data_IF_195932174810
#
_entry.id   IF_195932174810
#
_cell.length_a   1.000
_cell.length_b   1.000
_cell.length_c   1.000
_cell.angle_alpha   90.00
_cell.angle_beta   90.00
_cell.angle_gamma   90.00
#
_symmetry.space_group_name_H-M   'P 1'
#
loop_
_entity.id
_entity.type
_entity.pdbx_description
1 polymer ?
#
# COMPACT_ATOMS: atom_id res chain seq x y z
N UNK A 1 -1.49 -10.38 -4.79
CA UNK A 1 -0.83 -11.81 -4.82
C UNK A 1 0.58 -11.84 -5.72
N UNK A 2 -0.10 -11.88 -6.86
CA UNK A 2 0.58 -12.49 -8.10
C UNK A 2 2.33 -11.36 -8.06
N UNK A 3 1.93 -10.21 -8.17
CA UNK A 3 3.55 -9.56 -7.96
C UNK A 3 4.30 -9.63 -6.91
N UNK A 4 3.61 -9.41 -5.60
CA UNK A 4 4.22 -9.83 -4.21
C UNK A 4 4.86 -11.31 -4.33
N UNK A 5 4.16 -12.07 -4.61
CA UNK A 5 5.17 -13.49 -4.38
C UNK A 5 5.89 -13.93 -5.53
N UNK A 6 6.09 -13.24 -6.70
CA UNK A 6 6.95 -13.25 -7.73
C UNK A 6 8.17 -11.83 -7.19
N UNK A 7 7.73 -11.41 -6.70
CA UNK A 7 8.83 -10.06 -6.10
C UNK A 7 9.65 -10.72 -4.79
N UNK A 8 9.26 -11.49 -3.78
CA UNK A 8 9.99 -12.26 -2.75
C UNK A 8 10.77 -13.18 -3.28
N UNK A 9 10.28 -14.00 -4.38
CA UNK A 9 10.88 -15.10 -4.76
C UNK A 9 12.48 -14.38 -6.08
N UNK A 10 12.42 -13.59 -6.60
CA UNK A 10 13.51 -12.83 -7.35
C UNK A 10 13.98 -12.39 -6.30
N UNK A 11 13.76 -11.65 -4.90
CA UNK A 11 14.40 -10.97 -3.86
C UNK A 11 15.07 -12.22 -3.10
N UNK A 12 14.94 -13.72 -2.91
CA UNK A 12 14.95 -14.58 -2.54
C UNK A 12 14.64 -14.69 -1.12
N UNK A 13 13.38 -13.89 -0.72
CA UNK A 13 12.75 -13.83 0.63
C UNK A 13 12.01 -15.07 0.71
N UNK A 14 12.70 -15.76 1.51
CA UNK A 14 11.61 -17.32 1.66
C UNK A 14 10.71 -17.00 2.67
N UNK A 15 9.11 -16.68 1.84
CA UNK A 15 8.01 -16.87 2.56
C UNK A 15 7.83 -17.72 3.55
N UNK A 16 7.79 -18.98 2.82
CA UNK A 16 7.31 -20.62 3.77
C UNK A 16 8.37 -20.63 4.72
N UNK A 17 9.65 -20.16 4.39
CA UNK A 17 10.56 -20.68 6.14
C UNK A 17 9.73 -19.56 6.92
N UNK A 18 9.41 -18.21 6.84
CA UNK A 18 8.63 -17.38 7.60
C UNK A 18 7.07 -17.65 8.22
N UNK A 19 6.97 -18.65 7.61
CA UNK A 19 5.88 -18.35 7.34
C UNK A 19 4.96 -17.59 7.15
N UNK A 20 4.82 -16.91 6.02
CA UNK A 20 3.96 -15.80 5.70
C UNK A 20 3.42 -16.34 4.27
N UNK A 21 1.98 -15.70 4.49
CA UNK A 21 1.24 -16.03 3.58
C UNK A 21 0.42 -14.56 2.84
N UNK A 22 0.50 -14.88 1.67
CA UNK A 22 0.12 -13.13 0.99
C UNK A 22 -1.32 -13.25 0.44
N UNK A 23 -2.27 -13.01 1.21
CA UNK A 23 -3.66 -12.63 0.86
C UNK A 23 -4.03 -11.85 0.15
N UNK A 24 -4.91 -11.87 -0.88
CA UNK A 24 -5.85 -10.44 -1.48
C UNK A 24 -6.94 -10.30 -0.35
N UNK A 25 -7.48 -8.84 -0.54
CA UNK A 25 -8.75 -9.33 0.29
C UNK A 25 -9.22 -7.84 -1.22
N UNK A 26 -10.57 -8.72 -1.33
CA UNK A 26 -11.50 -8.07 -2.62
C UNK A 26 -12.16 -6.81 -1.82
N UNK A 27 -12.07 -5.54 -2.57
CA UNK A 27 -12.41 -3.76 -1.88
C UNK A 27 -11.66 -3.73 -1.12
N UNK A 28 -12.45 -2.85 0.68
CA UNK A 28 -11.37 -2.23 1.62
C UNK A 28 -11.98 -3.20 2.81
N UNK A 29 -12.58 -4.36 2.94
CA UNK A 29 -13.14 -5.44 4.03
C UNK A 29 -11.58 -5.45 4.87
N UNK A 30 -10.74 -4.75 5.05
CA UNK A 30 -9.28 -5.55 5.93
C UNK A 30 -9.50 -5.56 7.16
N UNK A 31 -10.74 -4.69 7.89
CA UNK A 31 -11.09 -4.69 9.27
C UNK A 31 -11.13 -6.37 10.17
N UNK A 32 -11.81 -7.03 9.48
CA UNK A 32 -12.32 -8.59 10.09
C UNK A 32 -11.21 -10.02 9.69
N UNK A 33 -10.01 -8.86 8.89
CA UNK A 33 -8.94 -9.66 8.69
C UNK A 33 -8.12 -9.67 10.18
N UNK A 34 -7.60 -7.85 10.08
CA UNK A 34 -7.00 -7.67 11.29
C UNK A 34 -7.69 -7.65 12.26
N UNK A 35 -8.72 -7.62 12.55
CA UNK A 35 -9.04 -8.08 14.03
C UNK A 35 -8.80 -9.57 14.05
N UNK A 36 -8.75 -10.72 13.51
CA UNK A 36 -8.47 -11.99 13.21
C UNK A 36 -6.99 -12.11 14.06
N UNK A 37 -6.58 -11.54 12.91
CA UNK A 37 -4.76 -12.05 12.98
C UNK A 37 -4.78 -11.23 14.58
N UNK A 38 -5.19 -10.10 14.82
CA UNK A 38 -5.21 -9.86 16.30
C UNK A 38 -5.44 -10.50 17.86
N UNK A 39 -6.32 -11.14 17.39
CA UNK A 39 -7.26 -11.91 18.33
C UNK A 39 -6.26 -13.34 18.43
N UNK A 40 -5.45 -14.21 17.02
CA UNK A 40 -4.92 -14.70 17.10
C UNK A 40 -3.10 -15.00 17.55
N UNK A 41 -3.15 -13.24 17.75
CA UNK A 41 -1.64 -13.29 17.91
C UNK A 41 -0.96 -13.44 16.74
N UNK A 42 -1.45 -13.34 15.24
CA UNK A 42 -0.51 -13.20 14.19
C UNK A 42 -0.44 -12.19 13.60
N UNK A 43 1.39 -12.12 13.43
CA UNK A 43 1.81 -11.03 12.42
C UNK A 43 1.22 -10.21 11.72
N UNK A 44 0.51 -9.33 11.02
CA UNK A 44 0.65 -9.00 9.47
C UNK A 44 1.35 -7.63 9.51
N UNK A 45 1.06 -7.45 7.83
CA UNK A 45 1.33 -6.31 7.23
C UNK A 45 -0.04 -5.89 6.23
N UNK A 46 -0.25 -4.88 5.94
CA UNK A 46 -1.65 -4.53 5.29
C UNK A 46 -0.55 -3.38 4.13
N UNK A 47 -1.05 -3.75 2.59
CA UNK A 47 -0.76 -2.66 2.12
C UNK A 47 -1.69 -2.72 1.22
N UNK A 48 -2.03 -1.67 0.66
CA UNK A 48 -3.78 -0.64 0.24
C UNK A 48 -3.17 0.76 -0.49
N UNK A 49 -4.68 1.00 -1.60
CA UNK A 49 -4.16 2.01 -2.07
C UNK A 49 -4.52 3.53 -1.82
N UNK A 50 -3.99 4.56 -1.99
CA UNK A 50 -4.72 5.86 -1.89
C UNK A 50 -5.35 6.54 -3.07
N UNK A 51 -6.06 6.23 -3.35
CA UNK A 51 -7.02 7.22 -4.20
C UNK A 51 -7.55 7.96 -3.32
N UNK A 52 -7.58 8.81 -4.60
CA UNK A 52 -8.96 10.06 -4.04
C UNK A 52 -10.22 9.79 -4.63
N UNK A 53 -10.82 9.62 -3.85
CA UNK A 53 -12.27 9.39 -4.21
C UNK A 53 -13.26 10.71 -3.82
N UNK A 54 -14.29 10.96 -4.55
CA UNK A 54 -15.58 11.73 -4.36
C UNK A 54 -16.41 11.30 -3.41
N UNK A 55 -16.86 12.39 -2.20
CA UNK A 55 -17.46 12.55 -1.29
C UNK A 55 -19.10 12.51 -1.96
N UNK A 56 -20.05 12.02 -2.36
CA UNK A 56 -21.01 12.21 -3.01
C UNK A 56 -22.04 12.73 -1.94
N UNK A 57 -22.04 12.34 -0.52
CA UNK A 57 -23.07 12.52 0.37
C UNK A 57 -22.92 13.68 0.99
N UNK A 58 -22.15 14.65 0.18
CA UNK A 58 -21.79 15.81 0.79
C UNK A 58 -22.43 16.95 -0.43
N UNK A 59 -23.09 17.96 -0.30
CA UNK A 59 -22.96 19.21 -1.50
C UNK A 59 -22.45 20.38 -0.57
N UNK A 60 -21.85 21.25 -1.40
CA UNK A 60 -20.80 20.54 -2.69
C UNK A 60 -20.26 19.44 -2.71
N UNK A 61 -20.01 18.44 -3.47
CA UNK A 61 -18.95 17.37 -3.94
C UNK A 61 -17.64 17.79 -3.02
N UNK A 62 -16.68 16.84 -2.45
CA UNK A 62 -15.58 16.99 -2.01
C UNK A 62 -14.84 15.62 -2.51
N UNK A 63 -13.65 15.98 -2.59
CA UNK A 63 -12.69 14.91 -2.36
C UNK A 63 -11.53 15.05 -1.31
N UNK A 64 -11.17 13.18 -1.42
CA UNK A 64 -10.41 12.86 -0.39
C UNK A 64 -9.59 11.94 -0.65
N UNK A 65 -8.33 11.78 0.29
CA UNK A 65 -7.40 10.69 0.19
C UNK A 65 -8.22 9.35 1.04
N UNK A 66 -8.21 8.41 0.36
CA UNK A 66 -9.16 7.32 1.21
C UNK A 66 -8.55 6.44 1.62
N UNK A 67 -7.16 6.12 1.10
CA UNK A 67 -6.15 5.10 2.21
C UNK A 67 -6.11 5.85 2.92
N UNK A 68 -5.99 7.09 3.55
CA UNK A 68 -5.00 7.86 4.78
C UNK A 68 -6.46 7.48 5.89
N UNK A 69 -7.71 7.55 5.14
CA UNK A 69 -8.94 7.73 6.39
C UNK A 69 -9.30 6.11 6.20
N UNK A 70 -8.99 5.22 5.79
CA UNK A 70 -8.68 3.70 5.94
C UNK A 70 -7.90 3.47 6.60
N UNK A 71 -6.75 3.88 6.45
CA UNK A 71 -5.64 3.78 7.42
C UNK A 71 -6.16 3.73 8.68
N UNK A 72 -6.17 5.05 9.08
CA UNK A 72 -6.70 5.64 10.14
C UNK A 72 -7.86 5.27 11.12
N UNK A 73 -8.84 4.53 10.10
CA UNK A 73 -10.05 3.41 11.06
C UNK A 73 -9.50 2.18 11.37
N UNK A 74 -8.59 1.56 10.58
CA UNK A 74 -7.58 0.65 11.42
C UNK A 74 -7.46 0.46 12.70
N UNK A 75 -6.63 1.89 12.52
CA UNK A 75 -5.82 1.99 13.51
C UNK A 75 -6.50 2.54 14.96
N UNK A 76 -7.91 2.90 14.82
CA UNK A 76 -8.51 2.98 15.94
C UNK A 76 -8.98 1.65 16.52
N UNK A 77 -9.00 1.04 15.51
CA UNK A 77 -9.88 -0.62 15.94
C UNK A 77 -8.77 -1.20 16.58
N UNK A 78 -7.97 -1.33 16.51
CA UNK A 78 -6.69 -2.19 17.18
C UNK A 78 -6.47 -1.72 18.18
N UNK A 79 -6.48 -0.02 18.87
CA UNK A 79 -6.69 0.56 20.02
C UNK A 79 -5.22 1.10 20.22
N UNK A 80 -5.13 1.22 19.19
CA UNK A 80 -3.31 1.66 19.35
C UNK A 80 -2.97 3.41 19.92
N UNK A 81 -2.99 3.49 20.89
CA UNK A 81 -2.37 4.95 21.29
C UNK A 81 -1.47 5.34 21.58
N UNK A 82 -0.08 4.45 21.41
CA UNK A 82 0.46 5.45 21.10
C UNK A 82 1.47 6.40 20.42
N UNK A 83 0.50 6.41 19.01
CA UNK A 83 1.72 6.71 17.89
C UNK A 83 1.40 8.28 17.83
N UNK A 84 0.14 8.65 18.69
CA UNK A 84 -0.39 10.08 18.88
C UNK A 84 -0.97 10.55 17.03
N UNK A 85 -1.07 9.15 16.60
CA UNK A 85 -1.66 9.68 14.96
C UNK A 85 -3.26 9.57 15.24
N UNK A 86 -4.09 9.04 16.33
CA UNK A 86 -5.68 9.58 16.29
C UNK A 86 -5.72 10.89 16.23
N UNK A 87 -5.00 11.18 17.68
CA UNK A 87 -4.91 13.03 18.29
C UNK A 87 -4.38 13.70 16.89
N UNK A 88 -3.35 13.88 16.07
CA UNK A 88 -3.20 14.41 14.94
C UNK A 88 -4.36 14.71 14.02
N UNK A 89 -5.02 13.12 13.45
CA UNK A 89 -5.50 12.76 12.63
C UNK A 89 -7.13 13.78 12.97
N UNK A 90 -8.02 13.27 14.67
CA UNK A 90 -8.75 14.46 15.16
C UNK A 90 -8.37 16.02 15.12
N UNK A 91 -7.70 16.58 14.90
CA UNK A 91 -7.28 18.10 14.50
C UNK A 91 -7.01 18.07 13.10
N UNK A 92 -6.86 17.75 12.08
CA UNK A 92 -6.09 17.81 10.94
C UNK A 92 -7.33 17.04 10.14
N UNK A 93 -8.14 15.96 10.28
CA UNK A 93 -8.77 15.08 9.77
C UNK A 93 -9.75 16.39 8.35
N UNK A 94 -10.08 17.19 8.87
CA UNK A 94 -10.90 18.08 7.83
C UNK A 94 -10.15 18.97 6.36
N UNK A 95 -8.80 18.68 6.84
CA UNK A 95 -7.56 19.15 5.48
C UNK A 95 -7.32 17.81 4.58
N UNK A 96 -8.29 16.90 4.98
CA UNK A 96 -8.25 15.81 3.97
C UNK A 96 -9.45 15.95 2.91
N UNK A 97 -10.40 17.32 3.15
CA UNK A 97 -11.52 17.15 2.07
C UNK A 97 -11.47 18.36 1.71
N UNK A 98 -11.41 18.57 0.85
CA UNK A 98 -11.29 19.36 -0.70
C UNK A 98 -11.96 19.64 -1.49
N UNK A 99 -12.61 21.00 -2.38
CA UNK A 99 -13.66 20.69 -3.95
C UNK A 99 -13.35 19.82 -4.71
N UNK A 100 -14.48 19.26 -5.31
CA UNK A 100 -14.11 18.45 -6.42
C UNK A 100 -13.01 19.21 -7.72
N UNK A 101 -13.77 20.52 -8.08
CA UNK A 101 -13.32 21.18 -8.85
C UNK A 101 -11.78 21.97 -8.33
N UNK A 102 -11.36 21.70 -7.25
CA UNK A 102 -10.12 22.32 -6.94
C UNK A 102 -8.75 21.65 -6.82
N UNK A 103 -7.76 22.02 -6.95
CA UNK A 103 -6.53 21.30 -6.89
C UNK A 103 -6.55 20.62 -5.23
N UNK A 104 -5.51 20.00 -5.07
CA UNK A 104 -5.37 19.30 -3.73
C UNK A 104 -4.34 19.86 -3.02
N UNK A 105 -5.28 20.73 -2.22
CA UNK A 105 -4.28 21.77 -1.20
C UNK A 105 -2.97 21.18 -0.61
N UNK A 106 -2.46 22.30 -0.66
CA UNK A 106 -1.27 21.71 0.19
C UNK A 106 -1.52 20.99 1.75
N UNK A 107 -2.16 21.51 2.51
CA UNK A 107 -2.54 20.84 4.02
C UNK A 107 -3.32 19.52 3.88
N UNK A 108 -3.55 19.31 2.98
CA UNK A 108 -4.13 17.58 2.71
C UNK A 108 -2.87 17.03 2.27
N UNK A 109 -1.72 17.62 1.23
CA UNK A 109 -0.38 17.03 1.00
C UNK A 109 -0.01 16.43 2.62
N UNK A 110 0.35 17.41 2.90
CA UNK A 110 1.38 17.44 4.20
C UNK A 110 0.57 16.17 4.92
N UNK A 111 -0.83 16.47 5.39
CA UNK A 111 -1.55 15.21 5.92
C UNK A 111 -1.57 13.78 5.64
N UNK A 112 -1.71 13.89 4.26
CA UNK A 112 -1.21 12.87 3.60
C UNK A 112 0.00 12.16 3.49
N UNK A 113 1.20 12.63 3.74
CA UNK A 113 2.54 12.41 3.87
C UNK A 113 2.63 12.09 5.49
N UNK A 114 2.74 12.91 5.98
CA UNK A 114 2.81 12.61 7.90
C UNK A 114 1.90 11.12 7.79
N UNK A 115 0.65 11.03 7.81
CA UNK A 115 -0.26 9.82 7.97
C UNK A 115 0.58 8.60 7.42
N UNK A 116 0.98 8.35 5.99
CA UNK A 116 1.56 7.73 5.38
C UNK A 116 2.81 7.04 5.93
N UNK A 117 4.00 8.51 6.45
CA UNK A 117 5.02 7.94 7.10
C UNK A 117 4.70 7.33 8.46
N UNK A 118 3.98 7.79 9.36
CA UNK A 118 3.86 7.40 10.44
C UNK A 118 2.94 5.93 10.67
N UNK A 119 2.09 6.00 9.95
CA UNK A 119 1.34 4.76 9.99
C UNK A 119 1.70 3.30 9.66
N UNK A 120 3.14 3.64 9.21
CA UNK A 120 4.19 2.47 8.27
C UNK A 120 4.65 1.72 9.83
N UNK A 121 4.73 2.41 10.43
CA UNK A 121 5.12 1.44 12.20
C UNK A 121 4.30 0.77 12.85
N UNK A 122 3.22 0.63 12.38
CA UNK A 122 1.48 -0.35 12.46
C UNK A 122 1.59 -1.23 11.64
N UNK A 123 2.61 -0.96 10.86
CA UNK A 123 2.39 -2.48 9.66
C UNK A 123 1.16 -2.05 8.66
N UNK A 124 1.13 -0.80 8.49
CA UNK A 124 0.40 -0.13 7.09
C UNK A 124 0.40 0.34 5.92
N UNK A 125 0.85 -0.08 4.67
CA UNK A 125 1.79 0.66 3.91
C UNK A 125 0.78 0.97 3.12
N UNK A 126 0.54 2.48 2.64
CA UNK A 126 -0.44 3.11 1.73
C UNK A 126 0.53 2.79 0.31
N UNK A 127 0.19 3.14 -0.93
CA UNK A 127 0.63 3.66 -1.89
C UNK A 127 0.60 5.06 -2.01
N UNK A 128 1.19 5.63 -2.91
CA UNK A 128 1.22 7.26 -3.36
C UNK A 128 -0.28 7.31 -4.19
N UNK A 129 -0.81 6.00 -4.88
CA UNK A 129 -2.27 6.67 -5.54
C UNK A 129 -2.42 4.81 -5.35
N UNK A 130 -1.57 4.16 -6.23
CA UNK A 130 -1.99 2.97 -6.40
C UNK A 130 -0.95 2.00 -6.83
N UNK A 131 -1.08 0.75 -6.67
CA UNK A 131 0.69 -0.72 -7.03
C UNK A 131 0.56 -0.21 -8.39
N UNK A 132 -0.02 -0.06 -9.37
CA UNK A 132 0.34 0.38 -10.86
C UNK A 132 1.03 2.14 -11.16
N UNK A 133 0.62 2.54 -10.27
CA UNK A 133 1.29 4.37 -9.84
C UNK A 133 2.86 4.02 -9.36
N UNK A 134 2.79 3.35 -8.28
CA UNK A 134 3.99 3.33 -7.66
C UNK A 134 5.50 2.17 -8.31
N UNK A 135 4.66 1.50 -9.32
CA UNK A 135 5.31 0.38 -10.13
C UNK A 135 6.03 1.43 -11.48
N UNK A 136 4.85 2.50 -11.73
CA UNK A 136 5.36 2.98 -12.76
C UNK A 136 6.58 4.26 -12.44
N UNK A 137 6.41 4.60 -11.23
CA UNK A 137 7.34 5.99 -10.78
C UNK A 137 8.40 5.27 -10.01
N UNK A 138 8.57 3.66 -10.11
CA UNK A 138 9.71 3.10 -9.59
C UNK A 138 10.81 3.08 -10.92
N UNK A 139 11.76 2.11 -9.76
CA UNK A 139 13.58 1.79 -10.86
C UNK A 139 12.34 0.49 -11.91
N UNK A 140 11.76 0.13 -12.36
CA UNK A 140 11.14 -0.88 -12.84
C UNK A 140 10.23 -0.09 -14.12
N UNK A 141 10.37 1.12 -14.33
CA UNK A 141 9.60 2.34 -15.15
C UNK A 141 10.07 1.37 -16.74
N UNK A 142 11.32 1.67 -16.71
CA UNK A 142 12.13 1.53 -18.19
C UNK A 142 11.47 -0.11 -18.42
N UNK A 143 11.36 -0.61 -17.96
CA UNK A 143 11.29 -2.38 -18.28
C UNK A 143 9.43 -2.25 -18.32
N UNK A 144 8.76 -1.44 -17.87
CA UNK A 144 7.36 -1.79 -17.99
C UNK A 144 6.88 -0.82 -19.30
N UNK A 145 7.37 0.26 -19.49
CA UNK A 145 6.83 1.13 -20.67
C UNK A 145 7.63 0.18 -21.85
N UNK A 146 8.22 -0.39 -22.10
CA UNK A 146 8.91 -1.09 -23.07
C UNK A 146 8.62 -2.41 -23.06
N UNK A 147 7.82 -3.07 -21.99
CA UNK A 147 6.77 -4.24 -22.19
C UNK A 147 5.85 -3.64 -22.89
N UNK A 148 4.89 -2.81 -22.26
CA UNK A 148 3.63 -1.87 -22.73
C UNK A 148 3.70 -0.99 -23.99
N UNK A 149 4.93 -1.23 -24.76
CA UNK A 149 4.78 -0.23 -25.39
C UNK A 149 4.60 1.13 -25.40
N UNK A 150 4.65 1.94 -24.15
CA UNK A 150 4.27 2.85 -23.88
C UNK A 150 5.16 4.30 -23.86
N UNK A 151 5.09 5.38 -23.81
CA UNK A 151 6.37 6.49 -23.84
C UNK A 151 5.66 7.28 -22.53
N UNK A 152 4.29 7.10 -22.57
CA UNK A 152 4.08 7.98 -21.02
C UNK A 152 3.26 7.27 -19.64
N UNK A 153 3.92 8.02 -18.72
CA UNK A 153 3.26 7.79 -17.52
C UNK A 153 2.00 7.27 -17.66
N UNK A 154 0.98 8.02 -17.64
CA UNK A 154 -0.43 7.80 -17.30
C UNK A 154 -0.84 6.92 -18.63
N UNK A 155 -0.57 6.65 -19.87
CA UNK A 155 -0.36 5.56 -20.46
C UNK A 155 0.01 4.12 -20.43
N UNK A 156 1.00 4.47 -19.62
CA UNK A 156 1.72 3.19 -18.72
C UNK A 156 0.69 2.55 -17.67
N UNK A 157 0.10 3.42 -16.65
CA UNK A 157 -0.18 3.39 -15.99
C UNK A 157 -2.29 2.69 -16.17
N UNK A 158 -2.41 3.28 -17.06
CA UNK A 158 -4.07 3.14 -17.93
C UNK A 158 -3.71 1.65 -18.52
N UNK A 159 -2.75 0.94 -18.97
CA UNK A 159 -2.50 -0.31 -19.60
C UNK A 159 -2.34 -0.96 -18.68
N UNK A 160 -1.63 -1.10 -17.37
CA UNK A 160 -1.33 -1.36 -16.66
C UNK A 160 -2.87 -1.98 -15.40
N UNK A 161 -3.74 -1.29 -15.64
CA UNK A 161 -5.19 -1.11 -14.87
C UNK A 161 -5.64 -1.75 -16.02
N UNK A 162 -5.57 -1.82 -17.15
CA UNK A 162 -6.80 -2.59 -17.51
C UNK A 162 -6.26 -4.10 -17.71
N UNK A 163 -7.56 -4.94 -17.41
CA UNK A 163 -6.89 -6.60 -17.35
C UNK A 163 -6.14 -6.52 -16.00
N UNK A 164 -5.84 -5.67 -14.76
CA UNK A 164 -4.63 -5.60 -14.04
C UNK A 164 -4.34 -7.46 -13.78
N UNK A 165 -4.94 -8.64 -13.81
CA UNK A 165 -4.19 -9.83 -13.42
C UNK A 165 -4.09 -10.19 -14.73
N UNK A 166 -4.13 -10.46 -15.82
CA UNK A 166 -4.00 -10.56 -16.84
C UNK A 166 -2.19 -9.76 -17.50
N UNK A 167 -2.79 -8.99 -17.48
CA UNK A 167 -1.64 -7.87 -17.14
C UNK A 167 -0.45 -7.90 -17.11
N UNK A 168 -0.55 -8.55 -15.64
CA UNK A 168 0.37 -8.22 -14.30
C UNK A 168 1.05 -10.18 -14.24
N UNK A 169 0.33 -10.98 -15.08
CA UNK A 169 0.96 -12.33 -15.35
C UNK A 169 1.88 -12.15 -16.82
N UNK A 170 1.24 -11.72 -17.75
CA UNK A 170 2.23 -11.55 -18.87
C UNK A 170 3.36 -10.87 -18.28
N UNK A 171 3.28 -9.61 -17.80
CA UNK A 171 4.54 -8.94 -17.60
C UNK A 171 5.50 -9.78 -16.91
N UNK A 172 5.07 -10.60 -15.50
CA UNK A 172 5.86 -10.86 -14.78
C UNK A 172 6.44 -12.54 -15.50
N UNK A 173 6.01 -13.18 -16.85
CA UNK A 173 6.25 -14.64 -17.07
C UNK A 173 7.29 -13.88 -17.99
N UNK A 174 7.61 -12.55 -18.50
CA UNK A 174 8.42 -12.21 -19.30
C UNK A 174 9.83 -11.55 -18.61
N UNK A 175 9.52 -10.52 -18.15
CA UNK A 175 10.06 -9.97 -16.79
C UNK A 175 10.67 -10.04 -15.15
N UNK A 176 10.07 -11.58 -14.75
CA UNK A 176 10.29 -11.61 -13.36
C UNK A 176 11.60 -10.99 -12.54
N UNK A 177 12.61 -11.35 -13.53
CA UNK A 177 13.84 -11.26 -13.15
C UNK A 177 14.50 -9.34 -13.05
N UNK A 178 14.15 -9.14 -14.02
CA UNK A 178 13.32 -7.12 -13.51
C UNK A 178 13.37 -6.62 -12.43
N UNK A 179 12.25 -7.90 -10.89
CA UNK A 179 11.94 -7.43 -10.11
C UNK A 179 13.25 -7.08 -9.23
N UNK A 180 14.32 -7.79 -9.47
CA UNK A 180 15.61 -7.25 -8.74
C UNK A 180 15.72 -6.10 -8.28
N UNK A 181 15.41 -5.39 -8.84
CA UNK A 181 15.84 -3.62 -8.98
C UNK A 181 15.04 -2.82 -8.16
N UNK A 182 14.01 -3.83 -7.59
CA UNK A 182 13.23 -3.08 -6.25
C UNK A 182 13.56 -3.09 -5.60
N UNK A 183 14.87 -3.95 -5.09
CA UNK A 183 15.46 -4.14 -3.73
C UNK A 183 15.52 -3.22 -2.62
N UNK A 184 15.75 -1.90 -2.98
CA UNK A 184 15.25 -1.07 -2.48
C UNK A 184 14.63 -0.13 -2.13
N UNK A 185 13.39 -0.29 -3.45
CA UNK A 185 12.20 -0.02 -3.03
C UNK A 185 10.84 0.31 -2.25
N UNK A 186 10.48 1.77 -1.92
CA UNK A 186 9.16 1.77 -0.74
C UNK A 186 8.14 0.66 -1.16
N UNK A 187 8.13 -0.37 -2.65
CA UNK A 187 7.16 -1.04 -2.98
C UNK A 187 7.50 -2.67 -2.12
N UNK A 188 8.65 -2.73 -1.47
CA UNK A 188 9.54 -3.96 -0.84
C UNK A 188 9.07 -3.69 0.45
N UNK A 189 8.91 -2.91 0.94
CA UNK A 189 8.79 -2.28 2.47
C UNK A 189 7.59 -3.40 3.22
N UNK A 190 6.39 -3.47 2.42
CA UNK A 190 5.62 -4.63 3.66
C UNK A 190 6.32 -5.92 3.36
N UNK A 191 6.65 -6.36 2.42
CA UNK A 191 7.54 -7.87 2.94
C UNK A 191 8.77 -7.94 4.17
N UNK A 192 9.63 -6.91 3.87
CA UNK A 192 10.55 -7.18 4.68
C UNK A 192 10.22 -6.57 6.35
N UNK A 193 9.37 -5.74 6.26
CA UNK A 193 8.92 -5.71 7.47
C UNK A 193 8.31 -6.65 8.22
N UNK A 194 7.30 -7.50 7.58
CA UNK A 194 6.49 -8.57 8.26
C UNK A 194 7.72 -9.82 7.99
N UNK A 195 8.93 -9.84 7.57
CA UNK A 195 9.98 -11.33 7.51
C UNK A 195 10.56 -10.13 8.92
N UNK A 196 10.97 -9.41 9.36
CA UNK A 196 11.75 -8.89 10.49
C UNK A 196 11.03 -9.41 11.77
N UNK A 197 9.60 -8.48 11.52
CA UNK A 197 8.72 -9.00 12.84
C UNK A 197 8.75 -10.15 12.94
N UNK A 198 9.21 -11.51 12.34
CA UNK A 198 8.27 -12.75 12.26
C UNK A 198 9.80 -13.30 12.89
N UNK A 199 11.21 -12.46 12.42
CA UNK A 199 12.34 -13.51 12.82
C UNK A 199 12.67 -12.99 13.98
N UNK A 200 12.26 -11.42 14.58
CA UNK A 200 12.40 -10.96 16.05
C UNK A 200 11.41 -11.75 17.00
N UNK A 201 10.47 -12.40 16.74
CA UNK A 201 9.44 -13.26 17.47
C UNK A 201 9.94 -14.41 17.88
N UNK A 202 11.37 -14.98 16.74
CA UNK A 202 11.49 -16.45 16.97
C UNK A 202 12.38 -16.45 17.63
N UNK A 203 13.71 -14.95 18.35
CA UNK A 203 13.97 -15.45 18.97
C UNK A 203 14.25 -15.87 20.14
N UNK A 204 14.76 -16.58 20.46
CA UNK A 204 14.57 -17.03 22.18
C UNK A 204 14.86 -15.79 22.75
N UNK A 205 13.98 -15.53 23.68
CA UNK A 205 14.80 -14.85 24.93
C UNK A 205 15.80 -15.17 25.98
N UNK A 206 17.12 -14.59 25.69
CA UNK A 206 18.17 -14.64 26.27
C UNK A 206 18.05 -13.86 27.56
#
# INVERSE_FOLDING_TARGET
VLFYTALARELKLDLDRHNISILSVEGVGFKPYVAICNALNISWVLRTDNDIFSKTSVTPVKKYYAGISRGIGIVKDIGDNKTGLIEYWNQHSKENEWPKDAEIPEEAKKLNEYIRTNIKDLGIFLSDVDLENDLASSELKDTLMNHYGKRDHDDLVNAMQKKKAENMMEFLTKNHKELSCLEESKIVEPLTSLIRITTERTRPDN
#
